data_IF_139158026449
#
_entry.id   IF_139158026449
#
_cell.length_a   1.000
_cell.length_b   1.000
_cell.length_c   1.000
_cell.angle_alpha   90.00
_cell.angle_beta   90.00
_cell.angle_gamma   90.00
#
_symmetry.space_group_name_H-M   'P 1'
#
loop_
_entity.id
_entity.type
_entity.pdbx_description
1 polymer ?
#
# COMPACT_ATOMS: atom_id res chain seq x y z
N UNK A 1 -34.29 -50.88 59.03
CA UNK A 1 -34.71 -49.34 58.80
C UNK A 1 -33.91 -48.53 57.47
N UNK A 2 -34.58 -47.91 56.78
CA UNK A 2 -34.13 -47.06 56.03
C UNK A 2 -32.52 -46.31 55.71
N UNK A 3 -31.77 -46.94 55.01
CA UNK A 3 -30.38 -46.22 54.65
C UNK A 3 -31.14 -44.72 53.78
N UNK A 4 -30.72 -43.19 54.12
CA UNK A 4 -31.29 -41.99 53.17
C UNK A 4 -29.82 -42.01 52.75
N UNK A 5 -29.64 -42.18 51.37
CA UNK A 5 -28.57 -41.49 50.45
C UNK A 5 -28.91 -40.00 50.05
N UNK A 6 -27.83 -39.05 50.56
CA UNK A 6 -28.10 -38.27 49.97
C UNK A 6 -27.61 -37.61 48.97
N UNK A 7 -27.85 -37.45 47.58
CA UNK A 7 -27.27 -36.95 46.75
C UNK A 7 -27.38 -35.54 46.56
N UNK A 8 -25.86 -35.03 46.67
CA UNK A 8 -25.08 -33.26 45.89
C UNK A 8 -25.69 -33.38 44.38
N UNK A 9 -26.36 -33.15 44.36
CA UNK A 9 -26.28 -33.03 42.36
C UNK A 9 -25.44 -32.19 41.80
N UNK A 10 -24.21 -32.41 41.34
CA UNK A 10 -23.17 -31.65 40.99
C UNK A 10 -24.10 -31.02 39.29
N UNK A 11 -24.34 -29.88 39.36
CA UNK A 11 -24.70 -29.40 38.27
C UNK A 11 -23.97 -28.78 37.21
N UNK A 12 -24.05 -29.64 35.67
CA UNK A 12 -23.02 -29.40 34.75
C UNK A 12 -23.15 -27.43 34.46
N UNK A 13 -21.95 -26.65 35.04
CA UNK A 13 -21.65 -25.22 33.89
C UNK A 13 -20.25 -25.74 33.47
N UNK A 14 -20.10 -25.01 32.77
CA UNK A 14 -18.73 -25.21 31.96
C UNK A 14 -18.71 -25.80 30.55
N UNK A 15 -19.58 -25.19 29.27
CA UNK A 15 -19.75 -25.61 27.82
C UNK A 15 -20.12 -24.73 26.98
N UNK A 16 -19.64 -23.56 27.80
CA UNK A 16 -20.11 -22.06 27.00
C UNK A 16 -19.27 -21.28 26.99
N UNK A 17 -17.59 -21.67 26.60
CA UNK A 17 -16.60 -20.55 26.60
C UNK A 17 -15.93 -20.51 25.65
N UNK A 18 -16.25 -21.65 24.04
CA UNK A 18 -15.19 -21.26 22.67
C UNK A 18 -16.11 -20.53 21.25
N UNK A 19 -17.39 -20.07 21.82
CA UNK A 19 -17.75 -19.29 20.39
C UNK A 19 -17.94 -17.95 20.33
N UNK A 20 -17.34 -17.34 21.62
CA UNK A 20 -16.98 -16.02 21.45
C UNK A 20 -15.89 -15.36 20.63
N UNK A 21 -14.63 -16.10 20.43
CA UNK A 21 -13.79 -15.51 19.97
C UNK A 21 -13.46 -15.54 18.71
N UNK A 22 -14.56 -16.00 17.49
CA UNK A 22 -14.14 -16.26 16.04
C UNK A 22 -14.90 -14.74 15.61
N UNK A 23 -15.88 -14.19 16.77
CA UNK A 23 -16.73 -12.68 15.68
C UNK A 23 -15.61 -11.54 16.06
N UNK A 24 -15.10 -11.52 16.97
CA UNK A 24 -14.09 -10.51 17.20
C UNK A 24 -12.93 -10.65 16.32
N UNK A 25 -12.48 -12.16 15.71
CA UNK A 25 -11.55 -12.20 15.01
C UNK A 25 -11.82 -11.79 13.79
N UNK A 26 -12.98 -11.99 13.41
CA UNK A 26 -13.31 -11.41 11.95
C UNK A 26 -13.70 -9.95 11.28
N UNK A 27 -13.55 -8.97 12.40
CA UNK A 27 -13.86 -7.90 12.36
C UNK A 27 -12.51 -6.79 11.66
N UNK A 28 -11.54 -7.58 12.90
CA UNK A 28 -10.20 -7.09 13.00
C UNK A 28 -9.63 -7.05 11.02
N UNK A 29 -9.97 -8.32 10.96
CA UNK A 29 -9.20 -8.40 9.73
C UNK A 29 -10.09 -7.64 8.49
N UNK A 30 -11.35 -7.39 8.52
CA UNK A 30 -12.16 -7.02 7.99
C UNK A 30 -11.60 -5.31 7.45
N UNK A 31 -11.48 -4.89 9.08
CA UNK A 31 -11.00 -3.26 9.11
C UNK A 31 -9.76 -2.97 8.33
N UNK A 32 -8.75 -3.82 8.40
CA UNK A 32 -7.75 -3.57 7.80
C UNK A 32 -7.54 -4.20 6.36
N UNK A 33 -8.09 -4.71 5.76
CA UNK A 33 -8.78 -5.00 4.32
C UNK A 33 -8.93 -3.60 4.36
N UNK A 34 -10.36 -2.72 4.74
CA UNK A 34 -10.31 -1.55 4.00
C UNK A 34 -9.79 -0.56 4.58
N UNK A 35 -8.68 -0.72 5.40
CA UNK A 35 -7.84 0.85 5.26
C UNK A 35 -6.11 0.05 4.21
N UNK A 36 -5.94 -0.36 4.01
CA UNK A 36 -5.45 -1.19 3.04
C UNK A 36 -5.95 -0.36 1.26
N UNK A 37 -6.94 -0.96 1.08
CA UNK A 37 -8.10 -0.43 -0.27
C UNK A 37 -8.56 1.32 -0.12
N UNK A 38 -8.50 1.67 1.14
CA UNK A 38 -8.53 3.16 1.47
C UNK A 38 -7.09 4.23 1.37
N UNK A 39 -5.85 3.37 1.10
CA UNK A 39 -4.83 3.99 1.21
C UNK A 39 -4.48 4.04 -0.74
N UNK A 40 -4.88 2.70 -0.97
CA UNK A 40 -4.77 2.49 -2.65
C UNK A 40 -5.78 3.84 -3.30
N UNK A 41 -7.09 3.53 -2.94
CA UNK A 41 -8.07 4.52 -3.66
C UNK A 41 -7.67 5.56 -3.37
N UNK A 42 -7.18 6.70 -1.68
CA UNK A 42 -6.54 8.03 -1.81
C UNK A 42 -5.67 7.90 -3.04
N UNK A 43 -4.29 6.83 -2.38
CA UNK A 43 -3.09 7.25 -3.34
C UNK A 43 -3.22 7.26 -5.01
N UNK A 44 -4.38 6.62 -5.36
CA UNK A 44 -4.81 6.42 -6.96
C UNK A 44 -5.55 8.16 -7.30
N UNK A 45 -6.68 8.46 -6.25
CA UNK A 45 -7.00 10.09 -6.49
C UNK A 45 -5.62 11.31 -6.81
N UNK A 46 -4.68 11.21 -5.61
CA UNK A 46 -3.08 11.60 -5.20
C UNK A 46 -2.15 11.76 -6.66
N UNK A 47 -2.03 10.74 -6.43
CA UNK A 47 -1.62 9.93 -8.35
C UNK A 47 -1.77 10.89 -9.40
N UNK A 48 -3.68 10.91 -9.73
CA UNK A 48 -3.99 11.32 -11.47
C UNK A 48 -4.19 13.09 -10.81
N UNK A 49 -3.88 13.32 -9.42
CA UNK A 49 -4.89 15.24 -9.40
C UNK A 49 -3.83 15.93 -8.54
N UNK A 50 -2.66 15.23 -7.76
CA UNK A 50 -1.66 16.23 -6.97
C UNK A 50 -1.06 16.71 -7.54
N UNK A 51 -0.92 18.08 -7.69
CA UNK A 51 0.68 19.06 -8.34
C UNK A 51 1.62 18.90 -7.25
N UNK A 52 1.31 18.97 -6.03
CA UNK A 52 1.99 19.38 -4.76
C UNK A 52 2.59 20.53 -4.83
N UNK A 53 1.22 21.33 -5.14
CA UNK A 53 1.86 23.29 -5.25
C UNK A 53 2.72 23.05 -6.11
N UNK A 54 2.94 21.98 -7.49
CA UNK A 54 4.08 22.61 -8.44
C UNK A 54 3.53 23.05 -9.73
N UNK A 55 4.07 23.05 -10.81
CA UNK A 55 4.07 23.18 -12.12
C UNK A 55 2.81 23.09 -12.75
N UNK A 56 1.63 22.50 -11.92
CA UNK A 56 0.61 22.23 -12.58
C UNK A 56 0.04 20.94 -13.07
N UNK A 57 1.17 20.07 -13.45
CA UNK A 57 1.26 18.79 -13.53
C UNK A 57 1.16 17.62 -11.98
N UNK A 58 0.51 16.50 -12.90
CA UNK A 58 0.39 15.28 -11.76
C UNK A 58 1.45 14.22 -12.01
N UNK A 59 1.29 13.14 -11.60
CA UNK A 59 2.00 12.03 -11.88
C UNK A 59 1.68 11.06 -13.36
N UNK A 60 0.19 11.48 -13.23
CA UNK A 60 -0.76 10.51 -14.81
C UNK A 60 -0.57 11.45 -15.36
N UNK A 61 0.37 13.20 -15.52
CA UNK A 61 0.57 13.81 -16.87
C UNK A 61 1.88 13.35 -17.48
N UNK A 62 2.54 12.60 -17.24
CA UNK A 62 3.60 11.40 -17.41
C UNK A 62 3.07 9.83 -17.48
N UNK A 63 2.66 9.52 -16.44
CA UNK A 63 2.46 7.93 -16.45
C UNK A 63 1.39 7.85 -16.77
N UNK A 64 1.06 7.36 -18.01
CA UNK A 64 -0.34 7.05 -18.57
C UNK A 64 -0.95 5.83 -18.03
N UNK A 65 -2.54 5.79 -18.45
CA UNK A 65 -3.38 4.58 -17.77
C UNK A 65 -2.98 4.85 -16.17
N UNK A 66 -2.67 4.94 -15.76
CA UNK A 66 -2.96 5.15 -14.29
C UNK A 66 -1.52 4.25 -13.92
N UNK A 67 -0.17 4.39 -14.87
CA UNK A 67 0.95 3.99 -14.75
C UNK A 67 1.07 2.60 -14.90
N UNK A 68 -0.10 1.64 -15.06
CA UNK A 68 0.28 0.28 -15.89
C UNK A 68 0.42 0.10 -17.08
N UNK A 69 0.42 1.22 -17.54
CA UNK A 69 1.28 1.30 -19.26
C UNK A 69 2.49 2.17 -19.54
N UNK A 70 3.20 1.71 -20.60
CA UNK A 70 4.74 2.98 -20.69
C UNK A 70 4.12 4.41 -20.39
N UNK A 71 4.52 5.05 -20.18
CA UNK A 71 3.99 6.80 -20.18
C UNK A 71 5.15 7.44 -21.15
N UNK A 72 4.65 8.89 -20.73
CA UNK A 72 5.70 9.71 -21.69
C UNK A 72 5.56 10.98 -21.33
N UNK A 73 6.78 11.90 -21.40
CA UNK A 73 7.62 12.85 -20.91
C UNK A 73 7.00 13.76 -21.96
N UNK A 74 7.19 15.21 -21.52
CA UNK A 74 6.67 16.47 -22.42
C UNK A 74 7.21 16.54 -23.53
N UNK A 75 8.88 16.33 -23.35
CA UNK A 75 9.14 16.14 -24.67
C UNK A 75 9.49 15.05 -25.41
N UNK A 76 8.45 14.04 -25.50
CA UNK A 76 7.95 13.07 -25.74
C UNK A 76 8.95 11.64 -26.02
N UNK A 77 9.90 11.60 -24.76
CA UNK A 77 10.41 10.07 -24.98
C UNK A 77 9.80 9.39 -24.01
N UNK A 78 10.00 8.33 -24.34
CA UNK A 78 9.23 7.08 -24.01
C UNK A 78 9.64 6.74 -22.59
N UNK A 79 8.80 6.79 -20.74
CA UNK A 79 9.37 6.04 -19.79
C UNK A 79 8.71 4.76 -19.19
N UNK A 80 9.48 3.83 -19.15
CA UNK A 80 8.68 2.95 -18.29
C UNK A 80 7.15 2.97 -17.60
N UNK A 81 6.84 1.83 -17.56
CA UNK A 81 5.05 1.40 -16.53
C UNK A 81 5.92 1.35 -15.67
N UNK A 82 5.27 1.78 -14.49
CA UNK A 82 4.89 1.44 -13.03
C UNK A 82 4.72 0.46 -12.35
N UNK A 83 4.18 -0.58 -13.21
CA UNK A 83 3.73 -1.89 -12.97
C UNK A 83 4.53 -3.24 -12.35
N UNK A 84 5.98 -3.07 -12.29
CA UNK A 84 7.03 -3.57 -10.82
C UNK A 84 7.52 -2.67 -10.62
N UNK A 85 7.03 -1.66 -10.61
CA UNK A 85 7.94 -0.57 -9.71
C UNK A 85 8.42 -1.29 -8.04
N UNK A 86 7.33 -0.95 -7.92
CA UNK A 86 7.45 -2.44 -6.17
C UNK A 86 8.39 -3.60 -5.81
N UNK A 87 8.57 -4.10 -7.04
CA UNK A 87 9.05 -5.18 -7.02
C UNK A 87 10.81 -5.18 -7.06
N UNK A 88 11.17 -4.09 -7.93
CA UNK A 88 12.63 -3.61 -7.60
C UNK A 88 13.11 -2.68 -6.96
N UNK A 89 12.50 -2.07 -6.11
CA UNK A 89 12.75 -1.12 -5.20
C UNK A 89 13.11 -1.93 -3.43
N UNK A 90 14.46 -1.72 -2.82
CA UNK A 90 15.02 -0.51 -2.56
C UNK A 90 15.73 -0.75 -4.25
N UNK A 91 16.55 0.14 -4.74
CA UNK A 91 17.62 -0.02 -6.20
C UNK A 91 18.66 0.98 -5.71
N UNK A 92 19.95 0.46 -6.37
CA UNK A 92 21.14 1.48 -6.30
C UNK A 92 20.20 2.50 -7.57
N UNK A 93 20.33 3.97 -7.61
CA UNK A 93 20.33 5.02 -8.31
C UNK A 93 21.47 5.52 -8.79
N UNK A 94 21.89 5.36 -10.38
CA UNK A 94 23.58 5.98 -10.67
C UNK A 94 23.51 7.44 -10.41
N UNK A 95 22.38 8.02 -10.78
CA UNK A 95 22.64 9.50 -10.81
C UNK A 95 22.37 10.11 -9.58
N UNK A 96 22.02 9.27 -8.33
CA UNK A 96 22.45 9.74 -6.87
C UNK A 96 23.48 8.79 -6.07
N UNK A 97 24.10 8.28 -6.81
CA UNK A 97 24.90 7.67 -5.95
C UNK A 97 24.38 6.45 -4.89
N UNK A 98 23.60 6.38 -4.63
CA UNK A 98 23.14 5.84 -3.52
C UNK A 98 22.15 4.88 -3.68
N UNK A 99 21.44 3.68 -2.68
CA UNK A 99 20.77 2.95 -2.48
C UNK A 99 19.19 4.20 -1.79
N UNK A 100 17.88 3.86 -3.23
CA UNK A 100 16.85 4.84 -2.99
C UNK A 100 15.69 3.36 -2.62
N UNK A 101 14.83 3.15 -1.97
CA UNK A 101 13.17 3.22 -1.86
C UNK A 101 12.02 3.56 -2.92
N UNK A 102 11.58 3.05 -2.84
CA UNK A 102 10.09 3.85 -3.50
C UNK A 102 9.88 4.78 -2.96
N UNK A 103 9.62 4.82 -1.88
CA UNK A 103 9.15 6.25 -1.60
C UNK A 103 10.46 7.57 -1.78
N UNK A 104 11.57 7.45 -1.40
CA UNK A 104 12.25 8.35 -2.06
C UNK A 104 12.01 8.98 -3.52
N UNK A 105 11.80 7.64 -3.97
CA UNK A 105 11.47 7.91 -5.62
C UNK A 105 10.07 8.59 -5.98
N UNK A 106 9.18 8.18 -5.07
CA UNK A 106 7.79 9.07 -5.78
C UNK A 106 8.08 10.13 -4.92
N UNK A 107 8.97 10.82 -3.83
CA UNK A 107 9.34 12.02 -3.79
C UNK A 107 10.24 13.09 -4.16
N UNK A 108 11.18 12.40 -5.34
CA UNK A 108 11.96 12.69 -6.28
C UNK A 108 11.34 13.01 -7.19
N UNK A 109 9.79 12.36 -7.67
CA UNK A 109 9.15 12.25 -8.95
C UNK A 109 8.68 13.93 -8.64
N UNK A 110 7.87 14.03 -7.23
CA UNK A 110 7.04 15.02 -6.94
C UNK A 110 8.00 16.48 -6.76
N UNK A 111 9.24 16.13 -5.62
CA UNK A 111 10.33 17.86 -6.23
C UNK A 111 10.64 18.01 -7.82
N UNK A 112 11.00 16.82 -8.47
CA UNK A 112 11.99 17.17 -9.93
C UNK A 112 11.10 17.58 -10.77
N UNK A 113 9.86 16.35 -10.91
CA UNK A 113 9.30 15.78 -12.29
C UNK A 113 8.51 17.76 -12.22
N UNK A 114 7.37 17.53 -10.94
CA UNK A 114 6.05 18.30 -10.73
C UNK A 114 6.60 19.56 -9.94
N UNK A 115 8.06 19.61 -9.60
CA UNK A 115 8.09 21.11 -9.12
C UNK A 115 7.23 21.27 -8.13
N UNK A 116 7.06 20.77 -6.89
CA UNK A 116 6.20 21.07 -6.26
C UNK A 116 6.70 20.78 -4.74
N UNK A 117 6.53 20.61 -3.61
CA UNK A 117 6.56 20.02 -2.16
C UNK A 117 6.45 18.40 -1.75
N UNK A 118 7.42 17.65 -1.88
CA UNK A 118 6.91 16.34 -1.75
C UNK A 118 6.31 16.19 -0.13
N UNK A 119 5.35 15.01 -0.36
CA UNK A 119 5.01 14.32 0.82
C UNK A 119 5.98 14.08 2.05
N UNK A 120 5.91 14.60 3.29
CA UNK A 120 6.38 13.82 4.25
C UNK A 120 6.85 12.30 4.75
N UNK A 121 8.10 11.73 4.84
CA UNK A 121 8.34 10.48 4.92
C UNK A 121 7.48 10.00 6.65
N UNK A 122 6.61 8.97 6.19
CA UNK A 122 5.58 8.53 6.80
C UNK A 122 4.58 9.21 7.20
N UNK A 123 4.26 10.14 6.05
CA UNK A 123 2.62 10.84 6.10
C UNK A 123 2.08 9.81 5.97
N UNK A 124 0.62 10.11 5.85
CA UNK A 124 -0.35 9.12 5.05
C UNK A 124 -0.40 9.22 3.99
N UNK A 125 -0.72 10.73 3.12
CA UNK A 125 -0.05 10.86 2.03
C UNK A 125 0.88 10.10 1.33
N UNK A 126 2.43 9.73 1.43
CA UNK A 126 3.29 9.34 0.81
C UNK A 126 3.13 7.63 0.86
N UNK A 127 2.36 7.36 2.37
CA UNK A 127 2.23 6.21 2.10
C UNK A 127 0.85 5.54 0.89
N UNK A 128 -0.12 6.56 1.00
CA UNK A 128 -1.33 5.89 0.22
C UNK A 128 -0.60 6.15 -1.52
N UNK A 129 0.35 7.41 -1.55
CA UNK A 129 1.05 6.75 -2.64
C UNK A 129 1.75 5.64 -3.07
N UNK A 130 2.57 5.35 -2.00
CA UNK A 130 3.68 3.85 -2.47
C UNK A 130 2.37 2.55 -2.28
N UNK A 131 0.92 2.47 -1.23
CA UNK A 131 0.27 1.54 -1.74
C UNK A 131 -0.31 1.47 -2.98
N UNK A 132 -0.63 2.86 -3.50
CA UNK A 132 -1.02 2.36 -4.92
C UNK A 132 -0.47 1.92 -5.72
N UNK A 133 1.11 2.71 -6.06
CA UNK A 133 1.88 2.17 -6.76
C UNK A 133 2.34 0.74 -6.51
N UNK A 134 2.43 0.27 -5.36
CA UNK A 134 2.60 -1.03 -4.95
C UNK A 134 1.73 -2.15 -5.65
N UNK A 135 0.28 -1.62 -5.49
CA UNK A 135 -1.20 -1.94 -5.97
C UNK A 135 -0.63 -2.99 -7.53
N UNK A 136 0.08 -1.88 -7.84
CA UNK A 136 0.31 -2.27 -9.81
C UNK A 136 0.83 -3.53 -9.87
N UNK A 137 1.71 -3.82 -8.86
CA UNK A 137 2.78 -4.95 -8.63
C UNK A 137 2.50 -5.97 -8.12
N UNK A 138 0.98 -6.12 -7.50
CA UNK A 138 0.59 -7.11 -7.11
C UNK A 138 0.80 -8.37 -7.94
N UNK A 139 1.08 -9.64 -7.29
CA UNK A 139 1.32 -11.03 -8.15
C UNK A 139 2.25 -10.91 -8.42
N UNK A 140 3.54 -9.93 -8.85
CA UNK A 140 4.63 -9.93 -9.15
C UNK A 140 5.71 -10.64 -8.21
N UNK A 141 6.84 -11.51 -8.67
CA UNK A 141 8.02 -11.63 -8.13
C UNK A 141 8.81 -10.54 -7.30
N UNK A 142 9.34 -10.90 -6.37
CA UNK A 142 10.49 -9.64 -5.81
C UNK A 142 11.33 -9.77 -6.92
N UNK A 143 12.35 -9.00 -7.25
CA UNK A 143 13.23 -8.51 -8.16
C UNK A 143 13.94 -6.91 -7.62
N UNK A 144 14.83 -7.80 -6.48
CA UNK A 144 15.38 -6.26 -6.09
C UNK A 144 16.77 -5.58 -6.75
N UNK A 145 16.45 -4.41 -7.50
CA UNK A 145 17.49 -4.28 -8.56
C UNK A 145 16.83 -4.08 -9.67
N UNK A 146 16.07 -4.90 -10.16
CA UNK A 146 16.10 -4.96 -11.46
C UNK A 146 15.56 -3.88 -12.54
N UNK A 147 15.42 -4.10 -13.76
CA UNK A 147 15.16 -3.81 -14.60
C UNK A 147 13.46 -2.75 -14.63
N UNK A 148 13.36 -1.88 -14.51
CA UNK A 148 11.76 -1.36 -14.93
C UNK A 148 11.12 -1.37 -15.91
N UNK A 149 10.23 -2.17 -16.50
CA UNK A 149 9.38 -2.32 -17.87
C UNK A 149 8.82 -1.19 -18.58
#
# INVERSE_FOLDING_TARGET
MKAMSNRVGLKPVFLVGLMFSAVLVSNIAYAADTQLENAILQGKNSFAHDTFGGNGKACVSCHLAGGAEPGKLPNGKVIPSLANAATIFPRFQQRSGKVITLTDQIRSCATNALQGTPPDYGSAELNSLASYITSLAQGKPIDMGGTPQ
#
